data_IF_004521788025
#
_entry.id   IF_004521788025
#
_cell.length_a   1.000
_cell.length_b   1.000
_cell.length_c   1.000
_cell.angle_alpha   90.00
_cell.angle_beta   90.00
_cell.angle_gamma   90.00
#
_symmetry.space_group_name_H-M   'P 1'
#
loop_
_entity.id
_entity.type
_entity.pdbx_description
1 polymer ?
#
# COMPACT_ATOMS: atom_id res chain seq x y z
N UNK A 1 -22.53 -46.03 24.65
CA UNK A 1 -21.41 -46.52 24.42
C UNK A 1 -20.60 -45.41 23.35
N UNK A 2 -20.22 -44.55 23.85
CA UNK A 2 -19.17 -43.10 23.74
C UNK A 2 -17.78 -43.55 24.01
N UNK A 3 -16.76 -43.85 22.95
CA UNK A 3 -15.30 -44.10 22.65
C UNK A 3 -14.54 -43.43 23.56
N UNK A 4 -13.98 -43.98 24.19
CA UNK A 4 -12.70 -43.94 25.35
C UNK A 4 -11.68 -43.19 24.56
N UNK A 5 -11.91 -42.49 23.46
CA UNK A 5 -10.33 -41.38 22.59
C UNK A 5 -11.21 -40.07 22.77
N UNK A 6 -11.92 -39.49 23.32
CA UNK A 6 -12.50 -37.89 23.65
C UNK A 6 -11.89 -37.88 24.92
N UNK A 7 -11.17 -38.08 25.49
CA UNK A 7 -10.98 -37.65 27.57
C UNK A 7 -9.74 -37.82 27.38
N UNK A 8 -8.69 -37.74 26.21
CA UNK A 8 -7.15 -37.81 26.40
C UNK A 8 -6.30 -36.42 26.00
N UNK A 9 -7.43 -35.46 25.52
CA UNK A 9 -7.15 -34.42 24.77
C UNK A 9 -6.65 -32.60 25.63
N UNK A 10 -7.37 -33.13 27.09
CA UNK A 10 -8.02 -31.92 27.73
C UNK A 10 -6.41 -31.77 29.38
N UNK A 11 -5.54 -32.87 29.04
CA UNK A 11 -4.76 -33.22 30.61
C UNK A 11 -3.27 -33.00 29.84
N UNK A 12 -3.10 -31.53 29.32
CA UNK A 12 -1.60 -31.24 28.68
C UNK A 12 -1.88 -29.60 29.07
N UNK A 13 -2.67 -29.18 29.30
CA UNK A 13 -2.36 -27.73 29.67
C UNK A 13 -2.16 -27.40 30.71
N UNK A 14 -2.45 -28.44 31.80
CA UNK A 14 -2.50 -28.16 33.68
C UNK A 14 -0.92 -28.64 34.24
N UNK A 15 0.20 -28.54 33.52
CA UNK A 15 1.41 -28.95 34.72
C UNK A 15 2.80 -28.02 34.21
N UNK A 16 2.87 -26.72 34.08
CA UNK A 16 4.07 -26.10 34.18
C UNK A 16 4.15 -25.44 35.26
N UNK A 17 3.86 -25.00 36.12
CA UNK A 17 4.22 -23.86 37.25
C UNK A 17 4.16 -24.40 38.84
N UNK A 18 5.86 -24.06 38.76
CA UNK A 18 6.03 -24.07 40.14
C UNK A 18 6.72 -25.39 40.76
N UNK A 19 8.27 -25.36 40.38
CA UNK A 19 9.18 -25.60 42.12
C UNK A 19 10.04 -24.64 41.73
N UNK A 20 10.55 -23.23 42.23
CA UNK A 20 11.18 -23.12 43.52
C UNK A 20 12.79 -23.56 43.65
N UNK A 21 13.59 -22.05 43.62
CA UNK A 21 14.56 -21.57 44.40
C UNK A 21 14.73 -22.92 44.84
N UNK A 22 16.02 -22.61 44.26
CA UNK A 22 17.42 -23.44 45.52
C UNK A 22 18.94 -22.87 45.31
N UNK A 23 19.15 -22.07 46.39
CA UNK A 23 20.34 -21.30 46.26
C UNK A 23 21.60 -22.15 45.88
N UNK A 24 22.14 -22.11 44.74
CA UNK A 24 23.92 -22.50 44.57
C UNK A 24 24.47 -20.58 44.65
N UNK A 25 24.92 -20.66 45.63
CA UNK A 25 26.01 -19.38 45.78
C UNK A 25 27.65 -19.65 45.12
N UNK A 26 27.22 -18.98 44.06
CA UNK A 26 28.22 -18.67 43.32
C UNK A 26 29.29 -18.43 43.71
N UNK A 27 30.25 -18.85 44.66
CA UNK A 27 31.78 -18.05 44.78
C UNK A 27 32.15 -16.96 43.48
N UNK A 28 32.61 -15.69 44.18
CA UNK A 28 33.33 -14.66 43.26
C UNK A 28 34.58 -14.90 43.29
N UNK A 29 35.12 -15.99 42.44
CA UNK A 29 36.21 -15.77 42.82
C UNK A 29 36.98 -14.44 42.10
N UNK A 30 37.53 -13.41 42.90
CA UNK A 30 38.46 -12.77 42.48
C UNK A 30 39.16 -12.44 41.69
N UNK A 31 39.86 -12.63 40.07
CA UNK A 31 40.55 -12.62 39.49
C UNK A 31 40.59 -10.75 39.43
N UNK A 32 41.80 -10.62 40.37
CA UNK A 32 42.94 -9.48 40.13
C UNK A 32 43.07 -9.19 38.80
N UNK A 33 41.98 -8.67 37.89
CA UNK A 33 43.13 -8.23 36.53
C UNK A 33 44.17 -6.54 36.71
N UNK A 34 45.09 -7.11 36.01
CA UNK A 34 45.94 -5.71 36.39
C UNK A 34 45.67 -5.25 35.24
N UNK A 35 45.81 -3.65 35.68
CA UNK A 35 45.22 -2.81 34.73
C UNK A 35 46.13 -3.11 33.51
N UNK A 36 45.13 -3.40 31.95
CA UNK A 36 45.73 -4.10 30.91
C UNK A 36 45.92 -2.12 30.48
N UNK A 37 47.09 -1.80 29.49
CA UNK A 37 47.55 -0.57 29.60
C UNK A 37 46.50 -0.32 28.25
N UNK A 38 45.95 0.90 28.54
CA UNK A 38 45.14 1.43 27.15
C UNK A 38 46.09 1.71 25.50
N UNK A 39 45.43 0.83 24.79
CA UNK A 39 46.38 0.45 23.36
C UNK A 39 47.08 2.18 23.07
N UNK A 40 47.91 2.09 23.07
CA UNK A 40 48.07 3.13 22.49
C UNK A 40 47.82 3.91 21.15
N UNK A 41 46.88 4.59 20.54
CA UNK A 41 46.58 4.95 19.46
C UNK A 41 47.76 4.98 18.40
N UNK A 42 47.86 4.18 17.56
CA UNK A 42 49.04 4.70 16.59
C UNK A 42 48.85 5.24 15.86
N UNK A 43 49.00 6.54 16.32
CA UNK A 43 49.65 7.74 15.71
C UNK A 43 50.35 7.45 14.06
N UNK A 44 49.07 7.27 13.46
CA UNK A 44 49.57 6.67 11.70
C UNK A 44 48.42 6.00 10.91
N UNK A 45 46.70 6.78 10.95
CA UNK A 45 46.07 6.81 9.92
C UNK A 45 46.20 7.55 9.11
N UNK A 46 46.59 6.99 7.99
CA UNK A 46 46.54 7.20 6.68
C UNK A 46 45.55 8.58 6.18
N UNK A 47 46.30 9.46 5.51
CA UNK A 47 45.35 10.72 5.30
C UNK A 47 44.01 10.34 4.93
N UNK A 48 43.13 10.89 5.24
CA UNK A 48 41.85 10.06 4.68
C UNK A 48 41.67 10.46 3.01
N UNK A 49 41.85 9.35 2.30
CA UNK A 49 41.49 9.32 1.33
C UNK A 49 40.51 9.57 0.24
N UNK A 50 40.83 10.56 -0.34
CA UNK A 50 39.99 11.29 -1.01
C UNK A 50 38.89 10.65 -2.02
N UNK A 51 37.74 10.55 -1.51
CA UNK A 51 36.75 9.88 -2.32
C UNK A 51 36.59 10.72 -3.80
N UNK A 52 35.94 9.85 -4.59
CA UNK A 52 35.94 10.49 -6.09
C UNK A 52 35.13 11.73 -6.39
N UNK A 53 35.12 12.77 -7.08
CA UNK A 53 34.18 13.97 -6.74
C UNK A 53 32.68 13.58 -6.91
N UNK A 54 32.53 12.60 -7.56
CA UNK A 54 31.36 11.58 -7.79
C UNK A 54 30.59 11.09 -6.98
N UNK A 55 31.50 10.50 -6.04
CA UNK A 55 30.93 9.50 -5.07
C UNK A 55 30.69 10.37 -3.44
N UNK A 56 31.90 11.63 -3.50
CA UNK A 56 31.53 13.02 -2.90
C UNK A 56 30.54 13.53 -2.99
N UNK A 57 29.84 13.72 -4.15
CA UNK A 57 28.16 14.29 -4.34
C UNK A 57 27.44 13.17 -3.97
N UNK A 58 27.71 12.12 -4.70
CA UNK A 58 26.44 11.11 -4.43
C UNK A 58 26.54 11.32 -2.50
N UNK A 59 26.85 11.20 -1.71
CA UNK A 59 27.01 11.39 -0.45
C UNK A 59 26.09 12.43 -0.02
N UNK A 60 27.38 13.67 -0.29
CA UNK A 60 26.29 14.98 0.10
C UNK A 60 25.14 15.16 -0.54
N UNK A 61 24.28 15.18 -2.25
CA UNK A 61 22.94 14.81 -2.21
C UNK A 61 22.21 13.55 -1.07
N UNK A 62 22.66 12.42 -1.06
CA UNK A 62 21.77 11.66 -0.19
C UNK A 62 21.51 12.33 1.44
N UNK A 63 23.06 12.69 2.20
CA UNK A 63 22.94 13.42 3.37
C UNK A 63 21.94 14.62 3.19
N UNK A 64 21.75 15.10 1.87
CA UNK A 64 20.66 16.32 2.37
C UNK A 64 19.60 16.34 2.15
N UNK A 65 18.65 15.00 1.63
CA UNK A 65 17.29 14.36 0.82
C UNK A 65 16.62 13.42 2.11
N UNK A 66 17.95 13.01 3.14
CA UNK A 66 17.22 11.86 4.06
C UNK A 66 16.80 12.09 4.94
N UNK A 67 16.96 13.78 5.31
CA UNK A 67 16.12 13.90 6.60
C UNK A 67 14.39 14.08 5.82
N UNK A 68 14.27 14.35 4.63
CA UNK A 68 12.56 14.49 4.31
C UNK A 68 11.96 13.82 4.17
N UNK A 69 12.69 12.28 3.98
CA UNK A 69 11.90 11.18 4.29
C UNK A 69 11.76 10.95 5.75
N UNK A 70 12.39 10.89 6.47
CA UNK A 70 12.67 10.46 7.56
C UNK A 70 11.71 11.09 8.37
N UNK A 71 10.91 12.45 7.83
CA UNK A 71 9.76 13.27 8.36
C UNK A 71 8.77 12.14 8.61
N UNK A 72 8.66 11.58 7.49
CA UNK A 72 7.45 10.52 7.23
C UNK A 72 7.79 8.96 8.02
N UNK A 73 8.46 9.25 9.58
CA UNK A 73 8.96 7.84 10.11
C UNK A 73 8.00 8.15 11.15
N UNK A 74 7.51 6.94 11.39
CA UNK A 74 6.50 6.42 12.05
C UNK A 74 4.77 6.91 11.68
N UNK A 75 5.37 7.39 10.50
CA UNK A 75 3.54 8.07 9.69
C UNK A 75 3.65 6.99 8.44
N UNK A 76 2.10 6.60 8.08
CA UNK A 76 1.54 5.32 7.29
C UNK A 76 1.45 6.28 5.62
N UNK A 77 1.59 5.54 4.61
CA UNK A 77 1.94 5.55 3.37
C UNK A 77 0.95 4.55 3.14
N UNK A 78 -0.48 4.63 2.15
CA UNK A 78 -0.92 3.86 1.91
C UNK A 78 -0.69 4.13 0.09
N UNK A 79 -0.38 3.08 -0.67
CA UNK A 79 0.22 2.89 -1.86
C UNK A 79 -0.89 1.73 -2.93
N UNK A 80 -1.46 2.48 -3.95
CA UNK A 80 -2.21 2.03 -4.49
C UNK A 80 -1.25 1.46 -5.81
N UNK A 81 -0.96 0.49 -6.07
CA UNK A 81 0.12 -0.31 -6.69
C UNK A 81 -1.09 -1.05 -7.74
N UNK A 82 -0.63 -0.41 -8.96
CA UNK A 82 -1.23 -0.85 -10.50
C UNK A 82 -1.20 -0.09 -11.73
N UNK A 83 -1.43 -0.67 -12.88
CA UNK A 83 -1.39 -0.47 -14.05
C UNK A 83 0.31 -0.78 -14.62
N UNK A 84 0.70 0.01 -15.34
CA UNK A 84 2.19 -0.18 -16.27
C UNK A 84 3.24 -0.84 -15.01
N UNK A 85 3.75 -0.04 -14.10
CA UNK A 85 4.22 -0.66 -13.46
C UNK A 85 4.24 -1.52 -12.61
N UNK A 86 3.14 -2.54 -13.03
CA UNK A 86 3.04 -4.16 -12.60
C UNK A 86 3.55 -5.23 -13.71
N UNK A 87 3.54 -4.36 -15.30
CA UNK A 87 4.01 -5.24 -16.18
C UNK A 87 5.20 -4.75 -16.73
N UNK A 88 6.21 -3.56 -16.27
CA UNK A 88 7.70 -3.75 -16.11
C UNK A 88 8.45 -4.00 -15.15
N UNK A 89 9.03 -5.12 -15.62
CA UNK A 89 10.09 -5.61 -14.43
C UNK A 89 11.55 -5.01 -13.78
N UNK A 90 11.46 -3.73 -14.38
CA UNK A 90 12.26 -2.99 -14.12
C UNK A 90 12.01 -1.93 -13.34
N UNK A 91 10.71 -1.37 -13.43
CA UNK A 91 9.98 -0.45 -12.31
C UNK A 91 9.23 -1.04 -11.22
N UNK A 92 9.17 -2.30 -11.48
CA UNK A 92 8.64 -3.37 -10.71
C UNK A 92 9.94 -3.28 -9.39
N UNK A 93 10.55 -4.04 -10.25
CA UNK A 93 11.98 -3.98 -8.71
C UNK A 93 12.33 -2.69 -8.27
N UNK A 94 12.26 -1.52 -8.62
CA UNK A 94 12.50 -0.21 -8.49
C UNK A 94 11.52 0.27 -7.33
N UNK A 95 10.23 0.29 -7.64
CA UNK A 95 9.19 -0.36 -7.03
C UNK A 95 9.43 -1.08 -5.36
N UNK A 96 9.57 -1.95 -5.72
CA UNK A 96 9.71 -3.10 -4.33
C UNK A 96 11.23 -2.38 -3.51
N UNK A 97 12.21 -2.28 -4.24
CA UNK A 97 13.24 -1.28 -3.63
C UNK A 97 13.14 0.03 -2.73
N UNK A 98 11.77 0.78 -3.53
CA UNK A 98 11.73 1.79 -2.85
C UNK A 98 10.92 1.46 -1.06
N UNK A 99 10.00 0.65 -1.33
CA UNK A 99 9.05 0.26 -0.13
C UNK A 99 10.13 -0.62 0.61
N UNK A 100 10.91 -1.10 0.54
CA UNK A 100 11.58 -1.57 1.48
C UNK A 100 12.69 -0.55 2.24
N UNK A 101 13.34 0.22 1.51
CA UNK A 101 14.11 1.18 2.01
C UNK A 101 13.05 2.34 2.69
N UNK A 102 11.88 2.82 2.90
CA UNK A 102 11.26 3.42 3.30
C UNK A 102 10.71 2.56 4.76
N UNK A 103 10.49 1.67 4.32
CA UNK A 103 10.18 0.50 5.63
C UNK A 103 11.56 0.74 6.76
N UNK A 104 12.62 0.74 6.03
CA UNK A 104 14.17 0.38 6.77
C UNK A 104 14.08 1.80 7.64
N UNK A 105 13.28 3.35 7.21
CA UNK A 105 13.61 4.49 7.60
C UNK A 105 12.74 4.37 8.50
N UNK A 106 11.74 3.46 9.06
CA UNK A 106 10.78 3.69 9.81
C UNK A 106 9.30 4.60 9.66
N UNK A 107 9.60 4.70 7.69
CA UNK A 107 7.80 4.79 7.54
C UNK A 107 7.01 3.06 7.15
N UNK A 108 5.63 3.67 7.48
CA UNK A 108 4.76 2.74 7.65
C UNK A 108 4.30 2.59 5.88
N UNK A 109 4.44 1.33 5.31
CA UNK A 109 4.06 1.15 3.78
C UNK A 109 2.57 0.20 3.84
N UNK A 110 2.10 0.63 3.58
CA UNK A 110 0.62 -0.61 3.41
C UNK A 110 0.38 -0.46 2.04
N UNK A 111 -0.09 -1.25 1.19
CA UNK A 111 -0.44 -1.58 -0.57
C UNK A 111 -1.51 -1.68 -0.56
N UNK A 112 -2.36 -1.63 -1.63
CA UNK A 112 -3.40 -1.96 -1.95
C UNK A 112 -3.47 -2.40 -3.72
N UNK A 113 -3.20 -3.52 -4.18
CA UNK A 113 -2.97 -3.83 -5.49
C UNK A 113 -4.21 -3.80 -6.63
N UNK A 114 -3.95 -3.43 -8.04
CA UNK A 114 -4.73 -3.97 -8.90
C UNK A 114 -4.72 -5.48 -9.21
N UNK A 115 -5.32 -6.03 -10.29
CA UNK A 115 -5.00 -7.25 -11.32
C UNK A 115 -6.01 -7.17 -12.32
N UNK A 116 -5.92 -5.95 -12.87
CA UNK A 116 -6.96 -6.27 -14.05
C UNK A 116 -7.08 -6.94 -15.27
N UNK A 117 -5.54 -6.68 -16.23
CA UNK A 117 -4.61 -7.70 -17.25
C UNK A 117 -5.11 -9.49 -16.86
N UNK A 118 -4.79 -9.89 -15.67
CA UNK A 118 -4.10 -10.72 -14.87
C UNK A 118 -5.53 -11.29 -14.96
N UNK A 119 -7.01 -10.57 -13.99
CA UNK A 119 -8.20 -11.26 -14.19
C UNK A 119 -8.62 -11.68 -15.73
N UNK A 120 -8.43 -10.35 -16.68
CA UNK A 120 -8.78 -10.79 -18.62
C UNK A 120 -8.07 -12.13 -18.38
N UNK A 121 -7.15 -12.30 -18.47
CA UNK A 121 -6.10 -13.29 -19.06
C UNK A 121 -6.73 -15.06 -19.13
N UNK A 122 -7.14 -15.21 -17.01
CA UNK A 122 -7.49 -15.94 -16.60
C UNK A 122 -9.50 -16.50 -17.22
N UNK A 123 -10.49 -15.07 -17.18
CA UNK A 123 -11.53 -15.57 -17.54
C UNK A 123 -11.23 -15.54 -19.13
N UNK A 124 -10.43 -15.40 -19.59
CA UNK A 124 -10.29 -15.67 -21.16
C UNK A 124 -9.49 -17.35 -21.47
N UNK A 125 -9.37 -17.80 -20.49
CA UNK A 125 -8.47 -19.34 -20.43
C UNK A 125 -9.37 -19.97 -19.88
N UNK A 126 -10.29 -19.26 -19.34
CA UNK A 126 -11.32 -20.13 -19.10
C UNK A 126 -12.98 -20.06 -19.46
N UNK A 127 -12.99 -19.12 -20.80
CA UNK A 127 -13.65 -19.32 -21.69
C UNK A 127 -14.87 -18.16 -20.93
N UNK A 128 -14.84 -17.41 -19.95
CA UNK A 128 -15.97 -16.57 -19.15
C UNK A 128 -15.50 -15.45 -20.18
N UNK A 129 -17.05 -14.89 -20.68
CA UNK A 129 -17.48 -13.74 -20.95
C UNK A 129 -17.02 -12.50 -20.19
N UNK A 130 -16.05 -11.36 -20.57
CA UNK A 130 -16.25 -10.25 -19.48
C UNK A 130 -16.79 -9.04 -20.29
N UNK A 131 -17.24 -7.88 -19.63
CA UNK A 131 -17.91 -6.86 -19.97
C UNK A 131 -17.73 -5.90 -18.93
N UNK A 132 -17.45 -4.34 -19.46
CA UNK A 132 -17.01 -3.14 -18.52
C UNK A 132 -18.02 -2.06 -18.55
N UNK A 133 -18.47 -1.67 -17.62
CA UNK A 133 -19.27 -0.31 -17.73
C UNK A 133 -18.83 0.67 -16.96
N UNK A 134 -18.07 1.59 -17.79
CA UNK A 134 -17.70 3.10 -16.81
C UNK A 134 -16.30 2.36 -15.87
N UNK A 135 -15.62 1.35 -16.67
CA UNK A 135 -14.41 1.36 -16.20
C UNK A 135 -14.36 -0.16 -15.36
N UNK A 136 -15.26 -0.13 -14.51
CA UNK A 136 -15.93 -1.25 -13.59
C UNK A 136 -16.04 -2.93 -14.65
N UNK A 137 -15.48 -3.74 -14.12
CA UNK A 137 -15.99 -4.47 -14.54
C UNK A 137 -17.33 -5.44 -14.12
N UNK A 138 -18.47 -5.94 -14.96
CA UNK A 138 -19.55 -6.74 -14.50
C UNK A 138 -19.25 -7.86 -14.07
N UNK A 139 -19.29 -8.00 -12.79
CA UNK A 139 -18.77 -9.37 -12.29
C UNK A 139 -20.24 -10.62 -11.56
N UNK A 140 -20.47 -10.84 -12.54
CA UNK A 140 -21.02 -12.28 -11.74
C UNK A 140 -20.60 -13.13 -10.88
N UNK A 141 -21.18 -13.99 -10.54
CA UNK A 141 -20.91 -15.23 -9.21
C UNK A 141 -19.83 -15.95 -9.92
N UNK A 142 -19.69 -16.33 -11.28
CA UNK A 142 -18.42 -16.77 -11.53
C UNK A 142 -17.19 -16.12 -11.85
N UNK A 143 -17.54 -14.89 -12.19
CA UNK A 143 -16.68 -13.94 -12.62
C UNK A 143 -15.63 -13.45 -11.32
N UNK A 144 -16.73 -13.56 -10.17
CA UNK A 144 -16.33 -12.94 -8.70
C UNK A 144 -15.45 -13.88 -8.17
N UNK A 145 -15.34 -15.50 -8.46
CA UNK A 145 -14.49 -16.46 -8.37
C UNK A 145 -12.83 -16.52 -8.80
N UNK A 146 -13.11 -15.96 -10.09
CA UNK A 146 -12.02 -15.96 -10.94
C UNK A 146 -11.09 -14.30 -10.62
N UNK A 147 -12.53 -13.60 -10.14
CA UNK A 147 -11.48 -12.27 -9.55
C UNK A 147 -10.65 -12.49 -8.34
N UNK A 148 -11.26 -13.79 -6.92
CA UNK A 148 -10.82 -13.54 -5.81
C UNK A 148 -9.66 -14.51 -6.01
N UNK A 149 -9.67 -15.44 -6.77
CA UNK A 149 -8.47 -16.80 -7.11
C UNK A 149 -7.35 -15.82 -7.89
N UNK A 150 -7.39 -14.87 -8.78
CA UNK A 150 -6.36 -14.33 -9.32
C UNK A 150 -6.11 -12.93 -8.19
N UNK A 151 -6.54 -12.06 -7.78
CA UNK A 151 -6.15 -11.07 -7.09
C UNK A 151 -5.98 -11.20 -5.86
N UNK A 152 -6.09 -12.71 -5.33
CA UNK A 152 -5.96 -13.17 -3.78
C UNK A 152 -4.92 -13.63 -3.84
N UNK A 153 -5.09 -14.80 -4.85
CA UNK A 153 -4.32 -16.05 -5.11
C UNK A 153 -3.18 -15.70 -5.19
N UNK A 154 -3.06 -15.11 -6.94
CA UNK A 154 -2.54 -15.33 -7.73
C UNK A 154 -0.98 -13.77 -7.72
N UNK A 155 -1.71 -13.06 -8.01
CA UNK A 155 -1.24 -11.44 -7.86
C UNK A 155 -0.64 -10.93 -6.57
N UNK A 156 -1.81 -11.20 -5.74
CA UNK A 156 -1.14 -11.12 -4.08
C UNK A 156 0.28 -11.55 -3.80
N UNK A 157 0.20 -12.83 -3.68
CA UNK A 157 1.33 -13.60 -3.34
C UNK A 157 1.98 -13.61 -4.38
N UNK A 158 2.56 -13.00 -6.13
CA UNK A 158 3.61 -12.62 -6.30
C UNK A 158 4.14 -11.52 -5.78
N UNK A 159 3.53 -10.51 -5.48
CA UNK A 159 3.75 -9.34 -5.03
C UNK A 159 4.49 -9.52 -3.36
N UNK A 160 3.69 -10.27 -3.01
CA UNK A 160 4.24 -10.64 -1.24
C UNK A 160 5.77 -11.20 -1.65
N UNK A 161 5.86 -12.33 -2.52
CA UNK A 161 6.66 -12.55 -2.68
C UNK A 161 8.32 -12.19 -3.35
N UNK A 162 7.66 -11.16 -4.00
CA UNK A 162 8.55 -9.91 -4.90
C UNK A 162 9.23 -8.99 -3.84
N UNK A 163 8.48 -8.32 -2.66
CA UNK A 163 9.00 -7.61 -1.29
C UNK A 163 9.66 -8.57 -0.45
N UNK A 164 9.33 -9.96 -0.40
CA UNK A 164 10.03 -10.60 0.69
C UNK A 164 11.73 -10.73 0.08
N UNK A 165 11.62 -10.81 -1.68
CA UNK A 165 12.95 -11.32 -1.95
C UNK A 165 13.74 -9.79 -1.78
N UNK A 166 13.13 -8.97 -1.97
CA UNK A 166 13.74 -7.63 -1.73
C UNK A 166 14.15 -7.06 -0.31
N UNK A 167 13.77 -8.08 0.41
CA UNK A 167 14.14 -7.88 1.88
C UNK A 167 13.45 -7.26 2.57
N UNK A 168 12.40 -7.60 2.26
CA UNK A 168 10.78 -6.42 3.19
C UNK A 168 10.08 -7.99 3.66
N UNK A 169 9.18 -7.83 4.76
CA UNK A 169 8.69 -8.39 5.50
C UNK A 169 6.89 -8.55 5.01
N UNK A 170 6.15 -8.48 3.84
CA UNK A 170 5.28 -8.64 3.25
C UNK A 170 4.26 -9.65 3.81
N UNK A 171 3.22 -9.48 4.27
CA UNK A 171 2.16 -9.98 4.34
C UNK A 171 0.88 -9.68 3.42
N UNK A 172 0.91 -10.95 3.27
CA UNK A 172 -0.73 -11.24 1.61
C UNK A 172 -2.55 -10.86 2.46
N UNK A 173 -2.94 -10.12 2.12
CA UNK A 173 -4.12 -9.91 2.65
C UNK A 173 -5.08 -9.77 1.95
N UNK A 174 -6.89 -10.60 1.98
CA UNK A 174 -7.81 -9.84 1.04
C UNK A 174 -8.82 -9.26 2.02
N UNK A 175 -9.60 -8.01 1.96
CA UNK A 175 -10.76 -7.34 2.36
C UNK A 175 -11.22 -8.70 3.69
N UNK A 176 -11.51 -9.83 3.64
CA UNK A 176 -11.66 -11.21 3.81
C UNK A 176 -11.12 -11.08 5.42
N UNK A 177 -9.96 -10.99 5.43
CA UNK A 177 -9.16 -11.02 6.75
C UNK A 177 -9.44 -10.32 7.65
N UNK A 178 -9.53 -11.11 9.07
CA UNK A 178 -10.38 -10.04 10.06
C UNK A 178 -11.62 -8.87 9.57
N UNK A 179 -12.46 -9.55 8.56
CA UNK A 179 -13.34 -8.51 7.96
C UNK A 179 -12.54 -7.01 7.32
N UNK A 180 -10.93 -6.95 7.00
CA UNK A 180 -10.54 -5.94 7.19
C UNK A 180 -11.24 -4.73 6.18
N UNK A 181 -11.95 -5.36 5.13
CA UNK A 181 -12.77 -4.15 4.22
C UNK A 181 -14.46 -4.87 3.94
N UNK A 182 -15.18 -4.12 4.64
CA UNK A 182 -16.37 -4.22 4.65
C UNK A 182 -16.66 -3.69 3.94
N UNK A 183 -17.89 -3.76 2.58
CA UNK A 183 -18.53 -3.57 1.33
C UNK A 183 -20.08 -4.10 1.46
N UNK A 184 -21.15 -2.94 0.29
CA UNK A 184 -22.52 -3.17 0.41
C UNK A 184 -21.91 -3.29 -1.49
N UNK A 185 -23.20 -3.68 -2.40
CA UNK A 185 -23.25 -3.72 -3.56
C UNK A 185 -23.59 -2.28 -4.30
N UNK A 186 -22.30 -1.64 -5.00
CA UNK A 186 -22.49 -0.86 -5.47
C UNK A 186 -23.43 -0.57 -6.72
N UNK A 187 -24.32 0.46 -6.25
CA UNK A 187 -25.24 1.17 -6.57
C UNK A 187 -24.86 2.16 -8.22
N UNK A 188 -24.78 1.25 -9.24
CA UNK A 188 -23.85 2.43 -10.49
C UNK A 188 -25.03 2.93 -11.55
N UNK A 189 -25.16 4.13 -11.52
CA UNK A 189 -25.72 4.89 -13.02
C UNK A 189 -24.87 5.04 -14.04
N UNK A 190 -25.27 5.16 -15.12
CA UNK A 190 -24.83 5.26 -16.10
C UNK A 190 -26.19 6.13 -17.52
N UNK A 191 -25.00 6.37 -18.67
CA UNK A 191 -26.50 7.05 -20.08
C UNK A 191 -26.38 6.30 -20.98
N UNK A 192 -27.74 6.07 -20.75
CA UNK A 192 -27.91 5.16 -22.45
C UNK A 192 -27.95 6.38 -23.65
N UNK A 193 -28.33 5.93 -24.52
CA UNK A 193 -27.88 6.28 -25.70
C UNK A 193 -28.96 7.13 -26.39
N UNK A 194 -30.10 7.54 -25.56
CA UNK A 194 -31.12 8.42 -25.74
C UNK A 194 -30.79 9.90 -24.59
N UNK A 195 -29.38 9.84 -23.64
CA UNK A 195 -29.17 10.64 -23.02
C UNK A 195 -29.64 10.49 -21.55
N UNK A 196 -30.35 9.63 -21.11
CA UNK A 196 -31.13 9.22 -20.42
C UNK A 196 -30.67 8.88 -18.98
N UNK A 197 -30.09 8.72 -18.00
CA UNK A 197 -29.54 8.01 -16.57
C UNK A 197 -30.46 6.70 -16.41
N UNK A 198 -29.66 5.71 -16.79
CA UNK A 198 -30.10 4.22 -16.39
C UNK A 198 -29.57 3.38 -15.28
N UNK A 199 -29.86 2.56 -14.18
CA UNK A 199 -29.36 1.41 -13.44
C UNK A 199 -28.45 0.77 -13.97
N UNK A 200 -27.35 0.72 -13.80
CA UNK A 200 -26.33 -0.61 -14.68
C UNK A 200 -26.71 -1.52 -13.66
N UNK A 201 -26.36 -2.45 -13.62
CA UNK A 201 -26.33 -3.53 -12.72
C UNK A 201 -25.05 -4.39 -12.84
N UNK A 202 -23.93 -4.58 -12.18
CA UNK A 202 -22.57 -4.80 -11.97
C UNK A 202 -22.51 -5.89 -11.16
N UNK A 203 -23.45 -6.46 -10.63
CA UNK A 203 -23.44 -7.71 -10.28
C UNK A 203 -22.95 -7.59 -8.83
N UNK A 204 -21.87 -9.07 -8.51
CA UNK A 204 -20.97 -8.28 -7.50
C UNK A 204 -19.47 -7.64 -7.44
N UNK A 205 -19.85 -6.46 -7.67
CA UNK A 205 -18.94 -5.26 -7.68
C UNK A 205 -19.51 -4.20 -5.99
N UNK A 206 -18.83 -3.85 -5.52
CA UNK A 206 -19.29 -3.15 -4.48
C UNK A 206 -18.12 -1.74 -4.05
N UNK A 207 -18.98 -1.13 -2.84
CA UNK A 207 -18.08 -0.13 -2.18
C UNK A 207 -18.12 -0.22 -1.26
N UNK A 208 -16.71 0.20 -0.53
CA UNK A 208 -16.43 0.16 0.65
C UNK A 208 -17.09 0.43 2.01
N UNK A 209 -17.60 0.10 2.69
CA UNK A 209 -18.84 0.49 3.97
C UNK A 209 -17.93 1.07 5.07
N UNK A 210 -16.36 0.49 5.34
CA UNK A 210 -15.98 0.83 6.78
C UNK A 210 -14.64 -0.35 6.13
N UNK A 211 -13.92 0.15 6.89
CA UNK A 211 -11.92 -0.73 7.16
C UNK A 211 -11.70 -0.47 8.63
N UNK A 212 -11.63 -1.79 8.99
CA UNK A 212 -11.21 -2.03 10.25
C UNK A 212 -9.54 -2.17 10.23
N UNK A 213 -9.03 -1.11 10.85
CA UNK A 213 -7.76 -0.70 10.83
C UNK A 213 -6.58 -2.00 11.78
N UNK A 214 -7.56 -2.46 13.04
CA UNK A 214 -6.84 -2.91 13.64
C UNK A 214 -5.63 -4.14 13.20
N UNK A 215 -6.09 -4.92 12.56
CA UNK A 215 -5.27 -6.02 11.99
C UNK A 215 -3.66 -5.55 11.05
N UNK A 216 -4.21 -4.28 10.63
CA UNK A 216 -3.39 -3.25 9.36
C UNK A 216 -2.11 -2.92 10.40
N UNK A 217 -3.12 -2.23 11.64
CA UNK A 217 -1.56 -1.53 12.67
C UNK A 217 -0.79 -2.55 13.08
N UNK A 218 -1.09 -3.96 13.69
CA UNK A 218 -0.48 -4.68 14.17
C UNK A 218 0.51 -5.05 13.60
N UNK A 219 0.44 -5.53 12.03
CA UNK A 219 1.27 -6.25 11.07
C UNK A 219 2.11 -5.18 10.84
N UNK A 220 1.84 -3.13 10.93
CA UNK A 220 2.91 -2.56 10.62
C UNK A 220 3.44 -2.27 11.74
N UNK A 221 3.08 -2.34 12.69
CA UNK A 221 3.51 -2.36 14.42
C UNK A 221 5.11 -3.42 14.53
N UNK A 222 5.14 -4.27 13.96
CA UNK A 222 5.48 -5.51 14.18
C UNK A 222 6.46 -5.59 12.93
N UNK A 223 6.56 -4.83 12.00
CA UNK A 223 7.58 -4.20 11.13
C UNK A 223 7.34 -4.96 9.73
N UNK A 224 6.43 -5.14 9.40
CA UNK A 224 5.51 -5.70 8.34
C UNK A 224 4.89 -4.83 7.33
N UNK A 225 4.58 -5.54 6.00
CA UNK A 225 4.22 -4.54 5.03
C UNK A 225 3.07 -5.21 4.59
N UNK A 226 1.63 -4.27 4.96
CA UNK A 226 0.43 -5.23 4.76
C UNK A 226 0.16 -5.38 3.10
N UNK A 227 0.15 -6.39 2.35
CA UNK A 227 -0.16 -6.28 1.15
C UNK A 227 -1.91 -6.49 0.66
N UNK A 228 -2.84 -5.69 0.00
CA UNK A 228 -4.61 -5.72 -0.04
C UNK A 228 -4.54 -6.35 -1.11
N UNK A 229 -5.44 -7.27 -1.37
CA UNK A 229 -6.58 -7.57 -2.03
C UNK A 229 -7.31 -6.87 -2.38
N UNK A 230 -8.18 -6.20 -3.42
CA UNK A 230 -9.45 -5.30 -3.05
C UNK A 230 -10.74 -5.72 -3.21
N UNK A 231 -10.69 -6.73 -2.69
CA UNK A 231 -12.07 -7.31 -2.29
C UNK A 231 -12.56 -7.53 -0.63
N UNK A 232 -13.94 -7.01 -0.70
CA UNK A 232 -14.41 -6.31 0.72
C UNK A 232 -15.49 -7.98 0.71
N UNK A 233 -16.18 -7.92 2.27
CA UNK A 233 -17.00 -8.76 2.53
C UNK A 233 -18.28 -7.76 2.79
N UNK A 234 -19.66 -8.61 1.93
CA UNK A 234 -20.88 -7.78 2.19
C UNK A 234 -20.86 -7.71 3.51
N UNK A 235 -21.67 -6.60 3.96
CA UNK A 235 -22.08 -6.13 5.66
C UNK A 235 -22.96 -7.20 6.04
N UNK A 236 -24.08 -7.31 4.80
CA UNK A 236 -25.36 -8.00 5.13
C UNK A 236 -25.46 -9.22 4.25
N UNK A 237 -24.88 -9.84 3.54
CA UNK A 237 -25.44 -11.04 3.01
C UNK A 237 -23.76 -11.51 2.99
N UNK A 238 -22.54 -11.39 3.40
CA UNK A 238 -21.51 -12.08 3.92
C UNK A 238 -20.88 -12.20 2.22
N UNK A 239 -21.02 -12.12 1.20
CA UNK A 239 -21.19 -11.91 -0.04
C UNK A 239 -19.68 -11.22 -0.76
N UNK A 240 -18.75 -12.12 -1.36
CA UNK A 240 -17.69 -11.13 -1.63
C UNK A 240 -17.63 -10.13 -2.90
N UNK A 241 -17.36 -9.08 -2.89
CA UNK A 241 -17.56 -8.23 -3.64
C UNK A 241 -15.91 -7.60 -4.22
N UNK A 242 -16.23 -7.01 -5.31
CA UNK A 242 -14.95 -6.96 -6.28
C UNK A 242 -14.81 -5.35 -6.27
N UNK A 243 -13.97 -4.57 -5.85
CA UNK A 243 -14.09 -3.13 -5.32
C UNK A 243 -13.04 -2.82 -6.07
N UNK A 244 -13.22 -1.46 -6.66
CA UNK A 244 -12.12 -0.69 -7.24
C UNK A 244 -11.03 -0.18 -6.57
N UNK A 245 -9.83 -0.49 -6.84
CA UNK A 245 -8.31 -0.50 -6.18
C UNK A 245 -8.09 0.37 -5.46
N UNK A 246 -8.27 1.79 -6.37
CA UNK A 246 -8.11 3.10 -6.03
C UNK A 246 -9.08 3.44 -4.73
N UNK A 247 -10.42 2.97 -5.43
CA UNK A 247 -11.55 3.40 -4.21
C UNK A 247 -10.82 2.72 -2.54
N UNK A 248 -10.81 1.48 -2.93
CA UNK A 248 -10.24 0.38 -1.82
C UNK A 248 -8.66 0.76 -1.13
N UNK A 249 -7.81 1.40 -2.15
CA UNK A 249 -6.51 2.69 -1.05
C UNK A 249 -7.40 3.61 -0.74
N UNK A 250 -8.32 4.50 -0.90
CA UNK A 250 -8.77 5.67 -0.43
C UNK A 250 -9.12 5.37 0.48
N UNK A 251 -10.52 4.31 0.73
CA UNK A 251 -10.62 3.97 2.05
C UNK A 251 -10.00 2.88 3.13
N UNK A 252 -8.70 2.32 2.79
CA UNK A 252 -7.40 2.17 3.58
C UNK A 252 -6.44 3.22 3.98
N UNK A 253 -6.73 3.92 3.27
CA UNK A 253 -5.99 5.22 3.87
C UNK A 253 -6.82 6.12 4.55
N UNK A 254 -7.83 6.22 4.66
CA UNK A 254 -9.16 7.28 5.45
C UNK A 254 -8.57 6.45 7.05
N UNK A 255 -8.94 5.64 6.99
CA UNK A 255 -9.21 3.84 8.37
C UNK A 255 -7.75 4.23 8.73
N UNK A 256 -6.56 4.54 8.83
CA UNK A 256 -5.52 4.30 9.04
C UNK A 256 -4.98 5.49 8.94
N UNK A 257 -5.85 7.42 9.04
CA UNK A 257 -5.04 8.43 8.78
C UNK A 257 -3.68 8.62 8.48
N UNK A 258 -3.93 7.83 7.07
CA UNK A 258 -2.84 8.13 6.26
C UNK A 258 -2.44 9.42 6.06
N UNK A 259 -0.79 9.58 5.91
CA UNK A 259 -0.26 10.88 5.84
C UNK A 259 -0.48 11.32 4.09
N UNK A 260 -0.11 10.55 3.48
CA UNK A 260 -0.16 9.83 2.07
C UNK A 260 -0.94 9.06 1.54
N UNK A 261 -1.71 9.45 0.41
CA UNK A 261 -2.82 7.94 -0.19
C UNK A 261 -1.56 8.62 -1.89
N UNK A 262 -1.07 6.97 -2.39
CA UNK A 262 -0.46 7.55 -3.33
C UNK A 262 -1.26 6.30 -4.62
N UNK A 263 -1.18 7.05 -5.18
CA UNK A 263 -2.35 6.21 -6.92
C UNK A 263 -1.39 6.40 -7.92
N UNK A 264 -0.43 5.08 -7.67
CA UNK A 264 -0.05 4.87 -8.83
C UNK A 264 -0.67 4.64 -10.73
N UNK A 265 0.26 5.40 -11.15
CA UNK A 265 -0.97 5.27 -12.47
C UNK A 265 0.22 5.63 -14.10
N UNK A 266 -0.16 5.22 -15.06
CA UNK A 266 0.66 5.41 -16.35
C UNK A 266 0.62 6.32 -17.10
N UNK A 267 0.04 7.61 -16.22
CA UNK A 267 0.04 9.26 -16.97
C UNK A 267 1.21 10.12 -15.99
N UNK A 268 1.55 11.14 -16.87
CA UNK A 268 2.65 11.93 -15.43
C UNK A 268 1.74 12.60 -14.57
N UNK A 269 0.33 12.82 -14.24
CA UNK A 269 -0.48 13.02 -13.56
C UNK A 269 -1.55 13.75 -14.04
N UNK A 270 -2.54 15.04 -13.67
CA UNK A 270 -3.28 16.15 -14.12
C UNK A 270 -2.82 17.16 -14.72
N UNK A 271 -2.91 17.36 -16.26
CA UNK A 271 -2.47 18.39 -17.38
C UNK A 271 -3.65 19.35 -17.05
N UNK A 272 -3.03 20.60 -17.03
CA UNK A 272 -3.94 21.81 -18.00
C UNK A 272 -4.88 21.36 -19.33
N UNK A 273 -5.50 22.70 -19.69
CA UNK A 273 -5.78 22.48 -21.30
C UNK A 273 -4.95 22.59 -22.21
N UNK A 274 -3.58 23.00 -21.77
CA UNK A 274 -2.35 23.53 -22.30
C UNK A 274 -1.35 22.16 -22.42
N UNK A 275 -1.52 21.41 -21.84
CA UNK A 275 -1.29 20.38 -21.76
C UNK A 275 -0.04 20.58 -20.44
N UNK A 276 0.02 21.13 -19.59
CA UNK A 276 1.21 21.44 -18.67
C UNK A 276 1.33 20.21 -17.51
N UNK A 277 1.54 19.75 -16.42
CA UNK A 277 1.10 19.22 -15.43
C UNK A 277 0.78 20.21 -14.34
N UNK A 278 -0.11 19.95 -13.91
CA UNK A 278 -0.59 20.23 -12.30
C UNK A 278 -0.25 20.02 -11.43
N UNK A 279 0.74 20.42 -10.71
CA UNK A 279 1.38 19.50 -9.41
C UNK A 279 0.60 19.58 -8.28
N UNK A 280 0.32 20.53 -8.23
CA UNK A 280 -0.90 20.25 -7.00
C UNK A 280 -2.04 21.33 -7.12
N UNK A 281 -3.22 20.34 -6.51
CA UNK A 281 -4.81 20.72 -6.63
C UNK A 281 -5.11 20.76 -5.27
N UNK A 282 -6.31 22.06 -5.32
CA UNK A 282 -7.23 21.38 -4.12
C UNK A 282 -8.46 20.51 -4.13
N UNK A 283 -9.09 20.49 -3.07
CA UNK A 283 -10.13 19.70 -3.76
C UNK A 283 -11.13 20.50 -4.58
N UNK A 284 -11.40 21.52 -4.11
CA UNK A 284 -12.15 22.53 -4.88
C UNK A 284 -11.71 22.64 -6.75
N UNK A 285 -10.61 22.87 -6.56
CA UNK A 285 -9.77 23.32 -8.18
C UNK A 285 -10.51 21.28 -8.79
N UNK A 286 -10.66 20.62 -8.60
CA UNK A 286 -10.77 19.36 -8.83
C UNK A 286 -12.47 19.26 -9.28
N UNK A 287 -13.18 19.52 -8.34
CA UNK A 287 -14.25 20.21 -9.07
C UNK A 287 -14.95 20.95 -10.31
N UNK A 288 -13.65 22.05 -10.08
CA UNK A 288 -14.15 23.07 -11.21
C UNK A 288 -13.60 23.01 -12.48
N UNK A 289 -12.14 21.84 -12.21
CA UNK A 289 -12.11 21.26 -13.61
C UNK A 289 -12.23 19.75 -14.38
N UNK A 290 -13.58 19.21 -13.71
CA UNK A 290 -14.53 18.85 -13.71
C UNK A 290 -15.46 19.21 -14.84
N UNK A 291 -16.17 20.13 -14.00
CA UNK A 291 -17.15 21.04 -14.59
C UNK A 291 -16.87 21.55 -15.99
N UNK A 292 -15.76 22.34 -15.83
CA UNK A 292 -15.34 23.10 -17.41
C UNK A 292 -14.70 21.91 -17.98
N UNK A 293 -14.55 20.82 -18.00
CA UNK A 293 -14.08 19.43 -18.82
C UNK A 293 -12.77 19.68 -19.26
N UNK A 294 -11.98 20.03 -18.71
CA UNK A 294 -10.27 19.87 -18.98
C UNK A 294 -10.23 17.99 -17.68
N UNK A 295 -10.86 17.74 -16.86
CA UNK A 295 -10.35 16.31 -16.68
C UNK A 295 -11.77 15.74 -16.49
N UNK A 296 -11.28 14.61 -17.62
CA UNK A 296 -12.33 13.84 -18.40
C UNK A 296 -11.66 12.01 -17.90
N UNK A 297 -12.82 10.94 -18.32
CA UNK A 297 -12.86 10.11 -18.55
C UNK A 297 -12.01 9.40 -17.39
N UNK A 298 -11.37 8.05 -16.93
CA UNK A 298 -10.87 7.55 -16.07
C UNK A 298 -10.25 8.72 -14.82
N UNK A 299 -9.64 9.42 -15.18
CA UNK A 299 -9.22 10.67 -14.23
C UNK A 299 -10.06 11.27 -12.97
N UNK A 300 -11.56 11.34 -13.84
CA UNK A 300 -12.47 11.55 -12.77
C UNK A 300 -12.50 10.85 -11.62
N UNK A 301 -12.60 9.50 -11.87
CA UNK A 301 -13.13 8.57 -10.67
C UNK A 301 -11.92 8.98 -9.42
N UNK A 302 -10.45 8.91 -10.05
CA UNK A 302 -8.99 9.28 -9.50
C UNK A 302 -9.19 10.25 -8.70
N UNK A 303 -9.53 11.18 -9.30
CA UNK A 303 -9.48 12.57 -8.61
C UNK A 303 -10.86 12.49 -7.54
N UNK A 304 -11.91 11.47 -7.55
CA UNK A 304 -13.16 11.88 -6.37
C UNK A 304 -12.57 11.01 -5.12
N UNK A 305 -11.70 9.67 -5.99
CA UNK A 305 -11.36 9.22 -4.80
C UNK A 305 -10.00 9.81 -3.92
N UNK A 306 -9.41 10.63 -4.30
CA UNK A 306 -7.96 11.64 -3.94
C UNK A 306 -8.83 12.48 -3.33
N UNK A 307 -9.66 13.29 -3.93
CA UNK A 307 -10.42 14.41 -2.83
C UNK A 307 -11.08 13.44 -1.60
N UNK A 308 -11.83 12.18 -1.56
CA UNK A 308 -12.86 11.76 -0.58
C UNK A 308 -11.68 11.11 0.35
N UNK A 309 -10.71 10.92 0.19
CA UNK A 309 -9.69 10.38 1.01
C UNK A 309 -9.18 11.80 1.74
N UNK A 310 -8.75 12.69 1.06
CA UNK A 310 -8.42 13.96 1.94
C UNK A 310 -9.18 14.42 2.71
N UNK A 311 -10.61 14.76 2.47
CA UNK A 311 -11.80 14.92 3.22
C UNK A 311 -11.78 13.89 4.64
N UNK A 312 -11.89 12.89 4.23
CA UNK A 312 -11.57 11.53 5.42
C UNK A 312 -10.68 11.64 6.81
N UNK A 313 -9.69 12.83 5.85
CA UNK A 313 -8.37 13.23 6.62
C UNK A 313 -7.27 12.53 6.95
N UNK A 314 -6.58 12.11 5.39
CA UNK A 314 -5.89 11.80 4.83
C UNK A 314 -4.41 12.98 4.53
N UNK A 315 -3.34 13.18 4.72
CA UNK A 315 -2.54 14.56 4.90
C UNK A 315 -2.44 14.71 3.26
N UNK A 316 -2.76 13.85 2.83
CA UNK A 316 -2.59 14.49 1.24
C UNK A 316 -2.21 13.27 -0.08
N UNK A 317 -3.63 13.36 -1.32
CA UNK A 317 -3.18 12.42 -2.40
C UNK A 317 -2.34 12.54 -3.05
N UNK A 318 -1.61 11.93 -3.87
CA UNK A 318 -0.92 11.85 -5.33
C UNK A 318 -1.44 11.12 -6.21
N UNK A 319 -2.06 11.71 -7.49
CA UNK A 319 -1.55 10.89 -8.98
C UNK A 319 0.00 11.38 -9.00
N UNK A 320 0.28 9.65 -8.85
CA UNK A 320 2.06 9.48 -8.91
C UNK A 320 2.35 8.62 -10.36
N UNK A 321 2.77 8.99 -11.33
CA UNK A 321 3.19 8.61 -12.81
C UNK A 321 4.81 7.48 -12.13
N UNK A 322 3.84 6.33 -12.58
CA UNK A 322 4.39 4.70 -11.95
C UNK A 322 6.05 4.53 -12.97
N UNK A 323 5.39 5.13 -14.09
CA UNK A 323 6.92 5.23 -15.21
C UNK A 323 8.33 5.39 -14.76
N UNK A 324 8.21 6.52 -13.68
CA UNK A 324 9.09 7.32 -13.58
C UNK A 324 9.75 6.15 -12.62
N UNK A 325 11.03 5.72 -12.68
CA UNK A 325 11.95 5.42 -12.13
C UNK A 325 12.15 5.90 -10.31
N UNK A 326 11.76 4.87 -8.92
CA UNK A 326 11.91 5.34 -8.04
C UNK A 326 11.02 6.68 -7.79
N UNK A 327 9.43 6.52 -8.32
CA UNK A 327 8.46 7.42 -8.42
C UNK A 327 8.00 8.08 -6.50
N UNK A 328 7.86 6.99 -6.09
CA UNK A 328 7.46 6.45 -4.21
C UNK A 328 8.40 7.27 -3.50
N UNK A 329 9.83 7.07 -3.56
CA UNK A 329 10.84 8.08 -2.90
C UNK A 329 10.82 9.62 -3.45
N UNK A 330 10.83 9.96 -4.94
CA UNK A 330 10.56 11.16 -5.35
C UNK A 330 9.14 11.56 -5.20
N UNK A 331 8.21 11.40 -4.88
CA UNK A 331 7.36 11.68 -4.39
C UNK A 331 6.93 12.16 -3.01
N UNK A 332 8.19 12.21 -2.07
CA UNK A 332 8.12 12.42 -0.84
C UNK A 332 9.09 13.49 -0.92
N UNK A 333 9.82 13.86 -1.82
CA UNK A 333 10.71 14.90 -1.70
C UNK A 333 10.20 16.14 -1.95
N UNK A 334 10.09 17.51 -1.22
CA UNK A 334 10.10 18.55 -1.61
C UNK A 334 10.27 19.36 -2.74
N UNK A 335 9.81 19.95 -4.06
CA UNK A 335 10.57 20.16 -5.20
C UNK A 335 10.72 19.39 -6.29
N UNK A 336 10.81 18.42 -6.10
CA UNK A 336 10.75 17.67 -6.58
C UNK A 336 9.79 17.07 -7.25
N UNK A 337 8.72 16.28 -6.52
CA UNK A 337 7.01 15.86 -6.73
C UNK A 337 7.18 15.27 -7.97
N UNK A 338 7.07 14.28 -7.71
CA UNK A 338 6.57 13.52 -9.63
C UNK A 338 5.05 13.35 -9.58
N UNK A 339 4.15 13.84 -10.28
CA UNK A 339 2.76 13.64 -10.39
C UNK A 339 2.18 15.18 -9.86
N UNK A 340 0.95 14.55 -9.78
CA UNK A 340 0.00 16.06 -9.31
C UNK A 340 -0.44 15.76 -7.74
N UNK A 341 -0.44 16.02 -6.90
CA UNK A 341 -0.85 16.17 -5.43
C UNK A 341 -2.00 17.15 -5.03
N UNK A 342 -3.09 16.45 -4.36
CA UNK A 342 -4.11 16.68 -4.12
C UNK A 342 -4.24 16.83 -2.16
N UNK A 343 -4.63 18.15 -1.86
CA UNK A 343 -4.56 18.17 -0.36
C UNK A 343 -5.71 19.39 0.10
N UNK A 344 -6.05 19.94 1.25
CA UNK A 344 -6.86 20.62 1.77
C UNK A 344 -6.84 22.34 1.87
N UNK A 345 -5.17 21.97 1.50
CA UNK A 345 -4.73 23.75 2.37
C UNK A 345 -3.26 23.61 1.63
N UNK A 346 -2.84 24.96 1.00
CA UNK A 346 -1.79 25.49 0.53
C UNK A 346 -0.44 24.65 1.75
N UNK A 347 -0.58 23.74 2.35
CA UNK A 347 -0.04 22.78 2.85
C UNK A 347 0.43 21.89 2.34
N UNK A 348 -0.54 21.23 1.30
CA UNK A 348 -0.28 20.71 0.45
C UNK A 348 0.30 20.84 -0.74
N UNK A 349 0.92 21.98 -0.89
CA UNK A 349 2.15 22.49 -2.32
C UNK A 349 3.48 22.28 -1.80
N UNK A 350 3.74 21.55 -0.42
CA UNK A 350 5.28 21.54 0.02
C UNK A 350 5.40 20.03 0.03
#
# INVERSE_FOLDING_TARGET
>A
MVSRRVLSLVAFVASARAHAVLGGAVRASAFARTPRAAPRLAAGAAPPQAASSDVATLATSLAARVPELLAFAGQTLVVKYGGHAMTDDALAESFYADVVLLRRLGVNVVIVHGGGPQISGMLKDLGVQSSFVDGRRVTDERTMEVVEMVLGGLVNNKLVNALSRAGGKAVGLTGHAAGVIGATRLEHWTTDASGGKVRADLGLVGEPTHVRPALLLDLVACGAIPVIAPIGVGVTDGQSYNINADTAAGAVAAALGAARLLLLTDVVGVLDRSGELMRSLCTDDVSRLVADGTISGGMIPKLETACDAVTAGVGASVILDGRVDHALLLSLLPGVGVGTTVGDTAAGRR
#
